data_IF_269278769628
#
_entry.id   IF_269278769628
#
_cell.length_a   1.000
_cell.length_b   1.000
_cell.length_c   1.000
_cell.angle_alpha   90.00
_cell.angle_beta   90.00
_cell.angle_gamma   90.00
#
_symmetry.space_group_name_H-M   'P 1'
#
loop_
_entity.id
_entity.type
_entity.pdbx_description
1 polymer ?
#
# COMPACT_ATOMS: atom_id res chain seq x y z
N UNK A 1 9.75 -7.13 -8.29
CA UNK A 1 9.51 -7.75 -7.93
C UNK A 1 8.39 -8.47 -7.30
N UNK A 2 8.13 -9.84 -6.38
CA UNK A 2 6.53 -10.02 -5.96
C UNK A 2 6.83 -10.87 -5.03
N UNK A 3 5.89 -10.79 -4.09
CA UNK A 3 5.91 -11.75 -2.76
C UNK A 3 4.71 -12.52 -2.82
N UNK A 4 4.52 -14.16 -2.31
CA UNK A 4 3.28 -14.49 -1.84
C UNK A 4 2.26 -14.11 -1.61
N UNK A 5 2.26 -13.14 -0.70
CA UNK A 5 1.36 -12.61 -0.13
C UNK A 5 0.66 -11.21 -1.40
N UNK A 6 1.02 -11.14 -2.25
CA UNK A 6 0.42 -10.15 -3.19
C UNK A 6 -0.18 -10.99 -4.30
N UNK A 7 0.09 -12.18 -4.58
CA UNK A 7 -0.41 -13.20 -4.87
C UNK A 7 -1.92 -13.53 -4.57
N UNK A 8 -1.86 -13.96 -3.52
CA UNK A 8 -3.18 -13.79 -2.56
C UNK A 8 -3.97 -12.87 -3.13
N UNK A 9 -3.79 -11.39 -2.51
CA UNK A 9 -4.32 -10.29 -2.89
C UNK A 9 -4.85 -9.74 -4.01
N UNK A 10 -4.18 -9.98 -5.09
CA UNK A 10 -4.21 -10.01 -7.10
C UNK A 10 -5.34 -10.92 -6.80
N UNK A 11 -5.34 -12.77 -6.35
CA UNK A 11 -6.38 -13.78 -6.46
C UNK A 11 -7.89 -13.37 -5.87
N UNK A 12 -7.91 -12.72 -4.68
CA UNK A 12 -8.56 -12.28 -3.99
C UNK A 12 -9.59 -10.85 -4.68
N UNK A 13 -8.79 -10.27 -5.91
CA UNK A 13 -9.23 -9.20 -6.52
C UNK A 13 -9.45 -9.90 -7.46
N UNK A 14 -9.38 -11.17 -8.02
CA UNK A 14 -9.72 -11.48 -9.38
C UNK A 14 -11.51 -12.46 -8.86
N UNK A 15 -11.19 -12.88 -7.46
CA UNK A 15 -12.32 -13.42 -7.46
C UNK A 15 -13.45 -11.96 -6.79
N UNK A 16 -13.20 -11.23 -6.36
CA UNK A 16 -14.30 -10.38 -6.36
C UNK A 16 -15.20 -9.64 -7.75
N UNK A 17 -14.12 -9.62 -8.54
CA UNK A 17 -14.64 -9.33 -10.06
C UNK A 17 -15.09 -10.44 -10.70
N UNK A 18 -15.52 -11.54 -10.17
CA UNK A 18 -16.35 -12.77 -10.72
C UNK A 18 -17.37 -12.81 -9.77
N UNK A 19 -17.85 -12.16 -8.49
CA UNK A 19 -18.85 -11.99 -7.16
C UNK A 19 -18.84 -12.91 -6.77
N UNK A 20 -17.47 -13.76 -6.85
CA UNK A 20 -16.78 -14.56 -5.63
C UNK A 20 -16.52 -14.49 -4.13
N UNK A 21 -16.97 -13.49 -3.42
CA UNK A 21 -16.67 -12.85 -2.07
C UNK A 21 -16.24 -14.43 -1.08
N UNK A 22 -16.89 -15.40 -1.69
CA UNK A 22 -16.18 -16.02 -0.08
C UNK A 22 -14.30 -16.79 -0.29
N UNK A 23 -14.20 -17.25 -1.72
CA UNK A 23 -13.10 -17.58 -2.27
C UNK A 23 -12.26 -16.12 -2.16
N UNK A 24 -12.66 -14.85 -2.36
CA UNK A 24 -11.88 -13.67 -2.16
C UNK A 24 -11.42 -13.60 -0.53
N UNK A 25 -12.02 -14.13 0.29
CA UNK A 25 -11.95 -13.74 1.98
C UNK A 25 -10.95 -15.13 2.40
N UNK A 26 -11.21 -16.13 1.81
CA UNK A 26 -10.18 -17.18 2.12
C UNK A 26 -8.76 -16.96 2.02
N UNK A 27 -8.31 -15.99 0.67
CA UNK A 27 -7.46 -15.71 0.55
C UNK A 27 -7.03 -14.06 1.13
N UNK A 28 -7.82 -13.69 1.89
CA UNK A 28 -7.34 -12.42 2.39
C UNK A 28 -6.98 -12.31 3.62
N UNK A 29 -7.92 -13.60 3.97
CA UNK A 29 -7.29 -14.41 5.48
C UNK A 29 -6.32 -15.15 5.73
N UNK A 30 -5.69 -15.21 4.55
CA UNK A 30 -4.25 -16.24 4.52
C UNK A 30 -3.13 -14.90 5.00
N UNK A 31 -3.54 -13.69 4.41
CA UNK A 31 -2.52 -12.95 4.53
C UNK A 31 -2.59 -11.94 6.33
N UNK A 32 -4.57 -11.89 6.35
CA UNK A 32 -4.08 -11.39 7.62
C UNK A 32 -4.17 -12.31 8.80
N UNK A 33 -4.38 -13.80 8.87
CA UNK A 33 -3.81 -14.79 9.78
C UNK A 33 -2.37 -14.96 9.98
N UNK A 34 -1.59 -14.28 8.63
CA UNK A 34 0.46 -14.90 8.96
C UNK A 34 0.31 -13.16 9.59
N UNK A 35 -0.24 -12.54 9.10
CA UNK A 35 -0.22 -10.59 10.51
C UNK A 35 -0.79 -10.91 11.50
N UNK A 36 -1.56 -11.21 11.72
CA UNK A 36 -1.39 -11.44 13.61
C UNK A 36 -0.87 -11.19 14.53
N UNK A 37 -0.56 -10.71 15.49
CA UNK A 37 0.10 -11.20 17.44
C UNK A 37 -0.24 -12.77 17.42
N UNK A 38 0.80 -13.44 18.00
CA UNK A 38 0.51 -14.25 18.44
C UNK A 38 0.80 -14.46 19.81
N UNK A 39 0.29 -15.48 20.99
CA UNK A 39 0.18 -15.32 21.97
C UNK A 39 1.56 -15.24 22.30
N UNK A 40 2.21 -14.33 23.24
CA UNK A 40 3.10 -14.43 23.64
C UNK A 40 4.22 -13.11 23.48
N UNK A 41 3.83 -12.64 22.31
CA UNK A 41 4.95 -11.62 21.41
C UNK A 41 4.83 -10.63 22.24
N UNK A 42 5.66 -9.81 22.59
CA UNK A 42 5.74 -8.04 23.46
C UNK A 42 5.25 -7.28 21.78
N UNK A 43 4.05 -6.72 21.90
CA UNK A 43 4.17 -6.01 21.08
C UNK A 43 4.63 -4.27 20.72
N UNK A 44 5.30 -4.17 21.92
CA UNK A 44 6.36 -3.08 22.02
C UNK A 44 7.79 -3.15 21.55
N UNK A 45 7.87 -4.51 21.41
CA UNK A 45 9.16 -5.19 20.96
C UNK A 45 9.57 -4.64 19.59
N UNK A 46 11.17 -3.93 20.11
CA UNK A 46 11.48 -3.44 18.13
C UNK A 46 12.81 -3.87 18.16
N UNK A 47 13.18 -4.46 16.77
CA UNK A 47 14.58 -4.89 16.53
C UNK A 47 15.08 -3.46 15.16
N UNK A 48 16.34 -3.37 15.35
CA UNK A 48 16.61 -2.59 13.66
C UNK A 48 18.34 -3.18 13.46
N UNK A 49 18.80 -3.89 14.37
CA UNK A 49 20.02 -4.65 13.94
C UNK A 49 21.05 -3.76 15.30
N UNK A 50 21.15 -2.45 15.59
CA UNK A 50 21.55 -2.14 16.67
C UNK A 50 21.84 -2.73 17.59
N UNK A 51 21.53 -3.37 18.28
CA UNK A 51 20.83 -4.45 19.28
C UNK A 51 22.69 -5.04 19.12
N UNK A 52 23.76 -5.29 18.09
CA UNK A 52 24.16 -5.76 18.06
C UNK A 52 25.55 -5.22 18.66
N UNK A 53 25.43 -3.20 18.82
CA UNK A 53 26.08 -2.86 19.05
C UNK A 53 26.26 -3.32 21.07
N UNK A 54 25.21 -3.76 21.91
CA UNK A 54 25.41 -4.13 22.60
C UNK A 54 26.63 -5.09 23.65
N UNK A 55 26.93 -6.12 22.41
CA UNK A 55 27.56 -7.29 22.42
C UNK A 55 29.18 -6.57 21.56
N UNK A 56 29.68 -5.26 21.31
CA UNK A 56 30.59 -4.64 21.01
C UNK A 56 31.67 -4.34 22.19
N UNK A 57 32.81 -4.91 21.97
CA UNK A 57 33.88 -4.14 22.90
C UNK A 57 33.78 -2.77 23.01
N UNK A 58 33.17 -1.63 22.05
CA UNK A 58 33.20 -0.37 21.68
C UNK A 58 31.88 0.03 22.96
N UNK A 59 31.16 -0.86 23.53
CA UNK A 59 29.63 -0.53 23.86
C UNK A 59 30.31 -0.15 25.92
N UNK A 60 30.99 1.15 26.02
CA UNK A 60 31.33 1.47 27.13
C UNK A 60 31.71 2.62 27.00
N UNK A 61 31.54 3.48 28.45
CA UNK A 61 31.13 4.68 29.09
C UNK A 61 30.33 5.55 28.09
N UNK A 62 30.53 6.98 27.81
CA UNK A 62 30.14 7.44 27.06
C UNK A 62 28.91 6.88 25.45
N UNK A 63 29.36 5.54 25.16
CA UNK A 63 28.98 5.21 23.85
C UNK A 63 27.89 3.94 24.33
N UNK A 64 28.13 3.57 25.41
CA UNK A 64 27.06 2.67 25.91
C UNK A 64 25.52 4.10 26.70
N UNK A 65 26.09 4.99 27.11
CA UNK A 65 24.98 5.85 27.35
C UNK A 65 24.35 5.98 26.21
N UNK A 66 25.31 6.53 25.10
CA UNK A 66 25.01 6.89 23.65
C UNK A 66 23.81 5.78 23.44
N UNK A 67 24.54 4.57 23.08
CA UNK A 67 23.21 3.19 22.70
C UNK A 67 21.98 3.41 23.00
N UNK A 68 22.25 3.74 24.67
CA UNK A 68 20.46 3.42 25.60
C UNK A 68 19.41 4.61 25.35
N UNK A 69 20.53 5.79 24.81
CA UNK A 69 19.71 6.73 24.46
C UNK A 69 18.69 7.17 23.10
N UNK A 70 19.77 6.04 22.36
CA UNK A 70 19.43 6.16 20.58
C UNK A 70 18.35 4.44 20.26
N UNK A 71 18.38 3.73 21.58
CA UNK A 71 17.84 2.71 21.06
C UNK A 71 17.09 1.75 22.56
N UNK A 72 15.99 2.51 22.66
CA UNK A 72 15.32 1.74 23.92
C UNK A 72 14.41 0.20 23.33
N UNK A 73 14.38 -0.19 22.43
CA UNK A 73 14.03 -1.67 22.03
C UNK A 73 12.66 -1.51 22.28
N UNK A 74 11.86 -0.12 21.77
CA UNK A 74 10.61 0.00 21.56
C UNK A 74 10.25 0.57 20.38
N UNK A 75 9.06 -0.06 19.60
CA UNK A 75 8.76 0.53 18.28
C UNK A 75 7.76 1.80 18.71
N UNK A 76 7.89 2.78 17.66
CA UNK A 76 7.39 3.90 17.61
C UNK A 76 6.12 4.51 18.26
N UNK A 77 5.30 3.69 18.01
CA UNK A 77 3.73 3.22 18.43
C UNK A 77 4.16 3.48 20.27
N UNK A 78 4.42 2.26 20.73
CA UNK A 78 4.74 2.58 22.34
C UNK A 78 5.38 4.09 22.35
N UNK A 79 6.36 4.55 21.91
CA UNK A 79 6.79 5.79 22.36
C UNK A 79 6.24 6.76 22.30
N UNK A 80 5.44 6.92 21.34
CA UNK A 80 4.20 8.01 20.87
C UNK A 80 3.33 7.66 22.03
N UNK A 81 3.06 6.35 22.55
CA UNK A 81 1.84 6.39 23.10
C UNK A 81 2.40 5.92 24.33
N UNK A 82 2.79 6.31 25.60
CA UNK A 82 3.49 5.86 26.97
C UNK A 82 2.47 5.54 27.90
N UNK A 83 1.22 5.82 27.60
CA UNK A 83 -0.12 5.59 28.57
C UNK A 83 -0.51 3.89 27.98
N UNK A 84 0.16 3.23 27.08
CA UNK A 84 -0.63 2.43 26.93
C UNK A 84 0.04 1.01 26.91
N UNK A 85 -0.62 0.20 28.04
CA UNK A 85 -0.17 -1.09 28.67
C UNK A 85 0.38 -2.06 27.86
N UNK A 86 2.04 -2.13 27.54
CA UNK A 86 2.17 -3.39 27.11
C UNK A 86 1.68 -4.74 27.08
N UNK A 87 1.40 -5.10 25.77
CA UNK A 87 0.80 -6.43 25.54
C UNK A 87 1.11 -7.49 25.16
N UNK A 88 1.26 -8.97 25.30
CA UNK A 88 1.54 -9.79 24.90
C UNK A 88 0.20 -11.14 24.04
N UNK A 89 -1.06 -10.27 24.61
CA UNK A 89 -2.08 -11.49 24.04
C UNK A 89 -2.21 -11.65 22.70
N UNK A 90 -2.89 -12.70 21.91
CA UNK A 90 -2.79 -12.80 20.44
C UNK A 90 -4.32 -11.80 20.22
N UNK A 91 -3.58 -11.31 18.60
CA UNK A 91 -5.04 -10.81 18.02
C UNK A 91 -5.08 -11.94 16.95
N UNK A 92 -6.68 -11.67 16.55
CA UNK A 92 -7.29 -12.02 15.80
C UNK A 92 -8.14 -10.82 14.54
N UNK A 93 -7.29 -11.32 12.93
CA UNK A 93 -7.22 -10.43 12.12
C UNK A 93 -8.11 -10.79 11.30
N UNK A 94 -8.84 -11.97 11.30
CA UNK A 94 -9.88 -13.02 10.34
C UNK A 94 -10.90 -12.39 10.25
N UNK A 95 -11.51 -12.09 8.84
CA UNK A 95 -12.92 -11.72 8.34
C UNK A 95 -13.60 -12.86 8.75
N UNK A 96 -14.47 -12.65 8.95
CA UNK A 96 -15.78 -13.83 9.67
C UNK A 96 -16.71 -13.32 8.35
N UNK A 97 -16.56 -12.30 7.72
CA UNK A 97 -18.00 -12.07 6.34
C UNK A 97 -17.31 -11.39 5.65
N UNK A 98 -17.16 -11.41 4.33
CA UNK A 98 -17.03 -10.28 3.58
C UNK A 98 -18.07 -10.16 2.12
N UNK A 99 -18.18 -8.96 2.05
CA UNK A 99 -18.13 -7.89 2.52
C UNK A 99 -18.77 -6.77 3.56
N UNK A 100 -19.81 -7.29 3.97
CA UNK A 100 -20.78 -6.82 4.70
C UNK A 100 -20.30 -6.57 5.94
N UNK A 101 -19.43 -6.83 6.47
CA UNK A 101 -19.02 -6.41 7.79
C UNK A 101 -17.43 -6.63 7.64
N UNK A 102 -16.88 -4.97 7.58
CA UNK A 102 -15.27 -4.71 7.55
C UNK A 102 -14.92 -4.27 8.84
N UNK A 103 -13.69 -4.60 9.01
CA UNK A 103 -13.10 -2.97 10.35
C UNK A 103 -13.46 -2.10 10.43
N UNK A 104 -13.81 -1.65 11.47
CA UNK A 104 -14.16 -0.12 11.15
C UNK A 104 -13.35 1.02 10.51
N UNK A 105 -12.06 0.82 10.82
CA UNK A 105 -10.95 1.75 9.97
C UNK A 105 -11.34 1.31 8.59
N UNK A 106 -11.81 0.49 7.96
CA UNK A 106 -11.94 0.01 6.59
C UNK A 106 -13.31 0.79 6.01
N UNK A 107 -14.74 0.86 7.21
CA UNK A 107 -15.57 1.27 6.98
C UNK A 107 -15.35 2.90 6.58
N UNK A 108 -14.63 3.31 7.38
CA UNK A 108 -14.29 5.19 7.61
C UNK A 108 -13.92 5.37 6.42
N UNK A 109 -12.78 4.78 5.89
CA UNK A 109 -12.16 4.90 4.82
C UNK A 109 -13.38 4.83 3.30
N UNK A 110 -14.61 3.61 3.65
CA UNK A 110 -15.16 3.00 2.59
C UNK A 110 -15.93 4.77 2.65
N UNK A 111 -16.78 4.98 3.36
CA UNK A 111 -17.29 6.34 3.81
C UNK A 111 -16.63 7.03 3.37
N UNK A 112 -15.10 7.49 3.69
CA UNK A 112 -14.65 8.84 2.96
C UNK A 112 -14.28 8.89 1.65
N UNK A 113 -14.49 7.61 1.08
CA UNK A 113 -14.53 7.01 -0.44
C UNK A 113 -16.63 7.78 -1.34
N UNK A 114 -17.19 7.54 -0.53
CA UNK A 114 -18.63 7.44 -0.69
C UNK A 114 -18.77 6.59 -1.45
N UNK A 115 -17.95 5.30 -1.46
CA UNK A 115 -18.66 4.58 -2.05
C UNK A 115 -19.57 3.16 -1.01
N UNK A 116 -20.58 2.57 -2.37
CA UNK A 116 -21.69 1.06 -1.71
C UNK A 116 -21.49 0.56 -2.67
N UNK A 117 -21.89 -0.85 -2.19
CA UNK A 117 -22.70 -2.06 -2.74
C UNK A 117 -21.35 -3.17 -2.52
N UNK A 118 -21.64 -4.41 -2.76
CA UNK A 118 -21.00 -5.30 -1.75
C UNK A 118 -19.39 -5.47 -3.25
N UNK A 119 -19.30 -5.23 -4.51
CA UNK A 119 -18.30 -5.21 -5.41
C UNK A 119 -17.60 -3.84 -4.91
N UNK A 120 -17.85 -2.65 -4.62
CA UNK A 120 -17.14 -1.10 -4.60
C UNK A 120 -16.37 -1.94 -2.86
N UNK A 121 -17.39 -2.12 -2.39
CA UNK A 121 -16.64 -2.39 -0.79
C UNK A 121 -15.77 -3.39 -0.52
N UNK A 122 -15.41 -4.40 -1.75
CA UNK A 122 -14.63 -5.85 -1.84
C UNK A 122 -13.69 -4.83 -1.91
N UNK A 123 -13.99 -4.50 -3.22
CA UNK A 123 -12.72 -4.36 -4.27
C UNK A 123 -12.00 -2.76 -3.22
N UNK A 124 -12.72 -1.52 -2.51
CA UNK A 124 -11.86 -0.91 -1.78
C UNK A 124 -11.35 -1.74 -0.27
N UNK A 125 -11.60 -2.68 0.14
CA UNK A 125 -11.25 -3.45 1.20
C UNK A 125 -10.07 -3.77 0.67
N UNK A 126 -9.65 -4.65 -0.50
CA UNK A 126 -8.63 -5.26 -0.76
C UNK A 126 -7.63 -4.42 -1.41
N UNK A 127 -7.72 -3.06 -1.55
CA UNK A 127 -7.09 -1.96 -2.14
C UNK A 127 -6.14 -1.35 -0.78
N UNK A 128 -6.96 -1.62 0.14
CA UNK A 128 -6.60 -0.90 1.81
C UNK A 128 -5.73 -2.17 2.12
N UNK A 129 -6.02 -3.47 1.97
CA UNK A 129 -4.82 -4.61 2.98
C UNK A 129 -3.48 -4.47 1.70
N UNK A 130 -3.83 -4.06 0.70
CA UNK A 130 -2.90 -4.09 -0.17
C UNK A 130 -1.56 -2.68 -0.10
N UNK A 131 -2.48 -1.82 0.60
CA UNK A 131 -1.80 -0.57 1.13
C UNK A 131 -0.97 -1.33 2.39
N UNK A 132 -1.80 -2.02 3.49
CA UNK A 132 -0.70 -2.50 4.33
C UNK A 132 0.23 -3.30 4.39
N UNK A 133 -0.07 -4.15 3.46
CA UNK A 133 0.68 -5.08 3.09
C UNK A 133 2.00 -5.09 2.10
N UNK A 134 1.92 -4.29 1.29
CA UNK A 134 2.76 -3.63 0.19
C UNK A 134 3.81 -2.48 0.33
N UNK A 135 3.39 -1.89 1.58
CA UNK A 135 4.30 -0.69 2.00
C UNK A 135 5.16 -0.52 1.62
N UNK A 136 5.88 0.74 0.81
CA UNK A 136 7.50 0.97 0.33
C UNK A 136 7.83 0.13 -1.03
N UNK A 137 6.79 -0.91 -1.31
CA UNK A 137 7.10 -1.81 -3.12
C UNK A 137 6.83 -1.12 -3.86
N UNK A 138 7.00 0.29 -3.89
CA UNK A 138 6.50 1.16 -5.33
C UNK A 138 5.37 0.31 -6.28
N UNK A 139 4.26 0.09 -5.75
CA UNK A 139 3.04 -1.06 -7.07
C UNK A 139 2.00 -0.17 -6.72
N UNK A 140 1.85 0.79 -5.55
CA UNK A 140 0.83 1.79 -5.44
C UNK A 140 0.07 2.34 -6.52
N UNK A 141 1.11 3.40 -7.51
CA UNK A 141 0.44 3.91 -8.22
C UNK A 141 -0.24 3.17 -9.31
N UNK A 142 0.23 1.99 -9.94
CA UNK A 142 0.52 0.56 -10.87
C UNK A 142 -1.18 0.12 -10.36
N UNK A 143 -1.21 -0.27 -9.26
CA UNK A 143 -2.36 -0.81 -8.45
C UNK A 143 -3.78 -0.15 -8.86
N UNK A 144 -3.55 1.50 -8.22
CA UNK A 144 -4.70 2.50 -8.27
C UNK A 144 -5.23 3.01 -9.69
N UNK A 145 -4.10 2.71 -10.87
CA UNK A 145 -4.44 2.72 -11.84
C UNK A 145 -5.48 1.97 -13.08
N UNK A 146 -4.76 0.93 -12.64
CA UNK A 146 -5.45 -0.34 -13.41
C UNK A 146 -6.53 -0.98 -12.50
N UNK A 147 -7.14 0.01 -11.37
CA UNK A 147 -8.04 -0.45 -10.67
C UNK A 147 -9.25 0.79 -10.89
N UNK A 148 -8.97 1.71 -11.53
CA UNK A 148 -9.74 3.17 -12.07
C UNK A 148 -9.41 3.64 -10.40
N UNK A 149 -9.12 3.47 -9.42
CA UNK A 149 -8.97 3.97 -7.89
C UNK A 149 -7.92 5.51 -7.91
N UNK A 150 -7.24 5.28 -8.61
CA UNK A 150 -6.37 6.43 -8.79
C UNK A 150 -6.68 8.05 -8.35
N UNK A 151 -7.78 8.25 -9.21
CA UNK A 151 -8.25 10.06 -9.01
C UNK A 151 -8.79 9.34 -7.59
N UNK A 152 -9.76 9.05 -7.61
CA UNK A 152 -10.85 9.22 -6.53
C UNK A 152 -9.94 9.24 -5.37
N UNK A 153 -8.91 8.18 -4.90
CA UNK A 153 -7.92 8.16 -3.90
C UNK A 153 -7.45 9.13 -3.52
N UNK A 154 -6.56 9.50 -4.73
CA UNK A 154 -6.15 10.87 -4.84
C UNK A 154 -6.22 12.15 -4.33
N UNK A 155 -7.54 12.35 -4.65
CA UNK A 155 -8.25 13.56 -4.06
C UNK A 155 -8.49 13.53 -2.61
N UNK A 156 -9.12 12.06 -2.04
CA UNK A 156 -9.23 11.96 -1.01
C UNK A 156 -8.42 12.19 -0.03
N UNK A 157 -7.66 11.65 -0.34
CA UNK A 157 -6.16 10.97 0.95
C UNK A 157 -5.22 11.68 0.57
N UNK A 158 -4.80 12.13 -0.22
CA UNK A 158 -3.39 12.97 -0.65
C UNK A 158 -3.69 14.76 -1.11
N UNK A 159 -3.93 15.37 0.55
CA UNK A 159 -3.23 16.72 -0.04
C UNK A 159 -2.59 17.33 -1.28
N UNK A 160 -1.25 17.24 -1.14
CA UNK A 160 -0.72 17.74 -2.18
C UNK A 160 -1.12 17.22 -3.35
N UNK A 161 -1.44 16.03 -3.61
CA UNK A 161 -1.70 15.91 -5.08
C UNK A 161 -3.68 16.23 -5.24
N UNK A 162 -4.36 16.32 -4.65
CA UNK A 162 -5.52 16.73 -4.49
C UNK A 162 -6.04 17.73 -5.66
N UNK A 163 -5.39 19.09 -5.60
CA UNK A 163 -5.73 20.30 -6.49
C UNK A 163 -5.33 20.03 -7.78
N UNK A 164 -4.33 19.21 -7.92
CA UNK A 164 -3.52 19.08 -9.29
C UNK A 164 -3.75 17.72 -10.10
N UNK A 165 -4.41 16.91 -9.35
CA UNK A 165 -4.76 15.51 -10.44
C UNK A 165 -5.94 15.46 -10.91
N UNK A 166 -5.67 15.35 -12.29
CA UNK A 166 -6.53 15.37 -13.40
C UNK A 166 -6.73 14.32 -13.78
N UNK A 167 -8.45 13.80 -14.02
CA UNK A 167 -9.16 12.05 -14.39
C UNK A 167 -8.31 12.58 -15.95
N UNK A 168 -8.48 11.18 -16.65
CA UNK A 168 -8.52 10.81 -17.97
C UNK A 168 -6.90 11.62 -18.52
N UNK A 169 -6.13 11.84 -17.64
CA UNK A 169 -4.85 12.03 -17.66
C UNK A 169 -4.01 11.85 -16.55
N UNK A 170 -3.82 11.55 -15.59
CA UNK A 170 -2.61 11.32 -14.75
C UNK A 170 -2.53 9.84 -14.32
N UNK A 171 -3.50 9.44 -14.82
CA UNK A 171 -3.57 7.78 -14.78
C UNK A 171 -2.82 6.85 -15.36
N UNK A 172 -1.95 7.68 -16.61
CA UNK A 172 -0.67 7.16 -17.27
C UNK A 172 0.21 8.42 -17.20
N UNK A 173 2.01 8.17 -17.57
CA UNK A 173 2.70 8.72 -17.15
C UNK A 173 2.64 9.25 -18.94
N UNK A 174 3.53 10.71 -19.05
CA UNK A 174 3.58 10.92 -20.33
C UNK A 174 4.48 10.14 -20.91
N UNK A 175 4.50 9.57 -22.33
CA UNK A 175 5.48 9.27 -23.50
C UNK A 175 6.86 10.55 -23.17
N UNK A 176 7.87 9.81 -23.41
CA UNK A 176 9.55 10.78 -23.21
C UNK A 176 9.11 11.71 -24.58
N UNK A 177 9.19 12.84 -24.14
CA UNK A 177 9.12 13.94 -26.02
C UNK A 177 10.56 13.35 -26.39
N UNK A 178 11.51 13.34 -26.64
CA UNK A 178 12.60 12.93 -27.05
C UNK A 178 12.51 11.34 -27.59
N UNK A 179 11.66 10.48 -27.09
CA UNK A 179 11.18 9.17 -27.69
C UNK A 179 10.56 9.66 -28.71
N UNK A 180 9.45 10.58 -28.54
CA UNK A 180 8.34 11.40 -30.08
C UNK A 180 9.10 11.58 -31.06
N UNK A 181 9.91 13.16 -30.98
CA UNK A 181 10.50 13.13 -31.38
C UNK A 181 11.50 12.67 -32.50
N UNK A 182 12.43 11.65 -32.01
CA UNK A 182 12.99 10.59 -33.16
C UNK A 182 12.58 9.46 -33.68
N UNK A 183 10.86 9.94 -33.48
CA UNK A 183 10.00 8.65 -34.70
C UNK A 183 10.02 9.47 -36.35
N UNK A 184 10.03 8.61 -37.10
CA UNK A 184 10.03 9.00 -38.37
C UNK A 184 9.50 8.07 -39.27
N UNK A 185 8.66 8.16 -39.99
CA UNK A 185 7.94 7.69 -41.33
C UNK A 185 8.51 6.51 -41.60
N UNK A 186 7.78 5.56 -42.60
CA UNK A 186 8.71 4.39 -43.23
C UNK A 186 9.57 4.54 -44.66
N UNK A 187 9.29 6.10 -44.75
CA UNK A 187 10.19 6.99 -45.91
C UNK A 187 11.18 7.48 -45.48
N UNK A 188 11.97 7.38 -44.25
CA UNK A 188 12.43 8.49 -43.31
C UNK A 188 12.41 9.87 -42.65
N UNK A 189 11.35 10.49 -43.41
CA UNK A 189 10.95 12.06 -42.94
C UNK A 189 10.50 11.63 -41.69
N UNK A 190 10.62 12.86 -40.93
CA UNK A 190 10.26 13.62 -39.55
C UNK A 190 8.66 13.07 -39.44
N UNK A 191 7.97 12.70 -38.45
CA UNK A 191 6.46 12.72 -38.13
C UNK A 191 5.71 14.58 -38.13
N UNK A 192 4.97 14.68 -38.64
CA UNK A 192 3.84 15.57 -38.56
C UNK A 192 3.84 16.11 -37.25
N UNK A 193 3.33 17.38 -36.50
CA UNK A 193 2.91 17.64 -35.47
C UNK A 193 1.43 16.61 -34.99
N UNK A 194 0.74 17.00 -36.23
CA UNK A 194 -0.31 15.73 -35.80
C UNK A 194 -0.57 13.79 -36.16
N UNK A 195 0.79 13.70 -35.71
CA UNK A 195 1.24 12.45 -35.93
C UNK A 195 1.57 12.25 -34.81
N UNK A 196 2.78 13.07 -34.61
CA UNK A 196 3.71 12.94 -32.84
C UNK A 196 2.11 13.08 -31.72
N UNK A 197 1.31 14.05 -31.93
CA UNK A 197 0.01 13.68 -30.76
C UNK A 197 -0.81 12.79 -30.54
N UNK A 198 -0.39 12.19 -31.76
CA UNK A 198 -1.32 10.91 -31.81
C UNK A 198 -0.29 9.71 -30.84
N UNK A 199 1.01 9.63 -30.63
CA UNK A 199 1.55 9.17 -29.81
C UNK A 199 0.99 9.22 -28.35
N UNK A 200 1.09 10.52 -27.71
CA UNK A 200 1.09 11.17 -26.87
C UNK A 200 -0.24 10.41 -25.71
N UNK A 201 0.01 10.39 -24.77
CA UNK A 201 -1.19 9.96 -23.44
C UNK A 201 -2.16 10.81 -23.92
N UNK A 202 -3.42 10.92 -23.64
CA UNK A 202 -4.21 11.97 -23.16
C UNK A 202 -4.10 12.90 -22.15
N UNK A 203 -4.06 14.11 -22.97
CA UNK A 203 -4.18 15.24 -21.86
C UNK A 203 -2.66 15.71 -21.75
N UNK A 204 -1.41 14.90 -21.91
CA UNK A 204 -0.30 15.47 -22.28
C UNK A 204 0.34 16.35 -23.34
#
# INVERSE_FOLDING_TARGET
MARLAETFLVRAECYVRLNDYANAMKDINVVRKRAQWKNGENRSFYSDGSQAFESNSLNTGTSATNYTNSNLNMNTYYLSNPGVAVTTAASDLTLTAFPNNLPAEDEAIISSLGVSGEYERALNFILNERSRELLGEWQRWETLSRTGTLIKRAKVFNTEASTNIKASKHELRPIPQSFIDGLLNEDGSNLSKEQKDKWQNPGY
#
